data_IF_275979704792
#
_entry.id   IF_275979704792
#
_cell.length_a   1.000
_cell.length_b   1.000
_cell.length_c   1.000
_cell.angle_alpha   90.00
_cell.angle_beta   90.00
_cell.angle_gamma   90.00
#
_symmetry.space_group_name_H-M   'P 1'
#
loop_
_entity.id
_entity.type
_entity.pdbx_description
1 polymer ?
#
# COMPACT_ATOMS: atom_id res chain seq x y z
N UNK A 1 42.17 -8.95 1.43
CA UNK A 1 40.43 -9.31 1.43
C UNK A 1 40.18 -8.16 0.92
N UNK A 2 39.61 -7.59 -0.06
CA UNK A 2 38.99 -5.87 0.05
C UNK A 2 37.21 -6.19 0.59
N UNK A 3 37.16 -5.86 1.68
CA UNK A 3 35.92 -5.27 2.38
C UNK A 3 34.66 -3.98 1.71
N UNK A 4 34.34 -3.66 0.05
CA UNK A 4 33.44 -2.98 -0.45
C UNK A 4 32.90 -2.23 -0.18
N UNK A 5 32.02 -3.32 0.61
CA UNK A 5 30.79 -2.57 1.24
C UNK A 5 30.78 -1.84 2.70
N UNK A 6 30.26 -0.73 3.21
CA UNK A 6 29.64 -0.07 4.16
C UNK A 6 28.89 0.29 4.18
N UNK A 7 27.71 -0.23 5.35
CA UNK A 7 26.49 -0.73 5.39
C UNK A 7 26.15 -1.53 6.18
N UNK A 8 24.35 -1.69 6.43
CA UNK A 8 23.85 -2.47 7.07
C UNK A 8 23.25 -3.15 5.82
N UNK A 9 22.69 -4.48 5.65
CA UNK A 9 22.20 -5.49 4.70
C UNK A 9 21.07 -6.21 5.61
N UNK A 10 19.92 -6.29 5.08
CA UNK A 10 19.11 -6.61 5.67
C UNK A 10 18.58 -8.45 5.75
N UNK A 11 18.91 -8.49 4.53
CA UNK A 11 18.97 -9.56 3.89
C UNK A 11 19.52 -10.14 2.67
N UNK A 12 20.03 -10.98 2.15
CA UNK A 12 20.75 -11.43 0.70
C UNK A 12 20.49 -12.95 0.53
N UNK A 13 19.68 -13.48 -0.45
CA UNK A 13 19.15 -14.41 -1.26
C UNK A 13 20.22 -14.37 -2.44
N UNK A 14 20.67 -15.88 -2.25
CA UNK A 14 21.17 -15.98 -4.02
C UNK A 14 21.00 -17.19 -4.68
N UNK A 15 20.88 -17.50 -5.65
CA UNK A 15 20.41 -18.71 -6.47
C UNK A 15 21.56 -19.28 -7.19
N UNK A 16 22.03 -19.63 -6.44
CA UNK A 16 23.46 -20.57 -7.42
C UNK A 16 23.57 -21.56 -8.88
N UNK A 17 23.44 -20.63 -9.56
CA UNK A 17 23.86 -21.30 -11.29
C UNK A 17 22.44 -21.39 -11.91
N UNK A 18 21.61 -19.86 -11.46
CA UNK A 18 20.15 -20.32 -12.22
C UNK A 18 19.56 -18.97 -11.77
N UNK A 19 19.06 -18.39 -13.38
CA UNK A 19 18.05 -17.53 -13.10
C UNK A 19 17.12 -17.33 -12.39
N UNK A 20 16.74 -16.23 -11.81
CA UNK A 20 15.20 -16.22 -11.00
C UNK A 20 14.19 -16.21 -12.01
N UNK A 21 12.92 -16.29 -11.60
CA UNK A 21 12.25 -16.86 -12.28
C UNK A 21 11.24 -14.89 -12.75
N UNK A 22 10.55 -14.47 -13.36
CA UNK A 22 10.05 -13.20 -13.87
C UNK A 22 8.76 -13.31 -13.12
N UNK A 23 8.14 -14.65 -12.29
CA UNK A 23 7.17 -14.36 -11.63
C UNK A 23 7.35 -13.85 -10.04
N UNK A 24 8.75 -14.39 -9.63
CA UNK A 24 9.14 -13.72 -8.46
C UNK A 24 9.72 -12.46 -8.92
N UNK A 25 10.74 -12.09 -9.30
CA UNK A 25 10.83 -11.01 -10.00
C UNK A 25 9.75 -9.59 -9.77
N UNK A 26 8.59 -9.94 -10.04
CA UNK A 26 7.12 -9.61 -10.38
C UNK A 26 6.85 -9.32 -8.88
N UNK A 27 6.71 -10.72 -8.01
CA UNK A 27 6.41 -10.90 -7.11
C UNK A 27 6.79 -9.49 -6.42
N UNK A 28 8.19 -9.64 -6.24
CA UNK A 28 9.09 -8.97 -5.11
C UNK A 28 9.02 -7.33 -5.35
N UNK A 29 8.29 -6.63 -6.56
CA UNK A 29 7.45 -5.48 -7.53
C UNK A 29 6.46 -5.20 -6.60
N UNK A 30 5.45 -5.92 -6.42
CA UNK A 30 4.70 -5.97 -5.74
C UNK A 30 4.44 -5.26 -4.41
N UNK A 31 3.86 -3.96 -4.26
CA UNK A 31 3.69 -3.78 -2.84
C UNK A 31 2.58 -4.78 -1.96
N UNK A 32 3.10 -5.49 -0.97
CA UNK A 32 2.70 -6.39 -0.06
C UNK A 32 1.76 -5.23 1.27
N UNK A 33 2.23 -4.24 0.85
CA UNK A 33 0.91 -3.39 2.39
C UNK A 33 0.29 -2.35 1.16
N UNK A 34 -0.72 -2.16 1.12
CA UNK A 34 -1.62 -1.10 0.49
C UNK A 34 -2.81 -0.52 1.22
N UNK A 35 -3.58 0.30 0.81
CA UNK A 35 -4.62 0.97 1.52
C UNK A 35 -5.97 0.43 0.32
N UNK A 36 -6.68 -0.42 0.51
CA UNK A 36 -8.18 -1.07 -0.09
C UNK A 36 -9.10 0.00 0.31
N UNK A 37 -9.45 -0.07 -1.07
CA UNK A 37 -10.94 1.09 -0.68
C UNK A 37 -12.51 0.38 -1.20
N UNK A 38 -13.89 0.91 -0.77
CA UNK A 38 -14.62 0.47 -0.93
C UNK A 38 -14.86 0.14 -2.94
N UNK A 39 -15.71 -1.17 -3.05
CA UNK A 39 -15.94 -1.03 -4.40
C UNK A 39 -16.88 -0.07 -4.90
N UNK A 40 -16.74 0.19 -6.19
CA UNK A 40 -17.44 1.39 -6.67
C UNK A 40 -19.20 1.55 -6.52
N UNK A 41 -19.28 0.69 -6.58
CA UNK A 41 -20.71 -0.17 -6.56
C UNK A 41 -21.48 -0.39 -5.20
N UNK A 42 -20.30 -0.24 -3.89
CA UNK A 42 -20.73 0.36 -2.59
C UNK A 42 -20.80 1.82 -2.29
N UNK A 43 -20.21 2.46 -3.30
CA UNK A 43 -20.28 4.21 -2.92
C UNK A 43 -21.35 4.53 -3.29
N UNK A 44 -21.50 5.96 -2.43
CA UNK A 44 -22.79 6.79 -2.72
C UNK A 44 -22.49 7.81 -4.19
N UNK A 45 -23.93 8.31 -4.59
CA UNK A 45 -24.08 8.73 -5.72
C UNK A 45 -23.34 10.24 -5.14
N UNK A 46 -22.56 10.80 -5.90
CA UNK A 46 -22.05 12.22 -6.05
C UNK A 46 -20.81 11.74 -4.91
N UNK A 47 -19.99 10.42 -4.82
CA UNK A 47 -18.66 10.56 -4.21
C UNK A 47 -17.86 10.11 -5.34
N UNK A 48 -16.58 10.38 -5.04
CA UNK A 48 -15.06 10.06 -5.62
C UNK A 48 -14.60 9.74 -4.72
N UNK A 49 -14.01 8.80 -5.29
CA UNK A 49 -12.39 7.79 -4.75
C UNK A 49 -11.84 7.45 -5.43
N UNK A 50 -10.17 8.21 -5.37
CA UNK A 50 -9.21 7.71 -5.93
C UNK A 50 -8.13 7.93 -5.15
N UNK A 51 -7.41 6.54 -5.66
CA UNK A 51 -6.10 6.04 -5.11
C UNK A 51 -4.99 6.38 -6.14
N UNK A 52 -3.90 6.42 -5.75
CA UNK A 52 -2.19 6.67 -6.22
C UNK A 52 -1.86 5.23 -6.48
N UNK A 53 -0.86 5.26 -7.71
CA UNK A 53 -0.62 3.79 -8.67
C UNK A 53 0.07 2.83 -7.33
N UNK A 54 0.57 3.22 -6.43
CA UNK A 54 1.52 2.59 -5.53
C UNK A 54 -0.10 1.98 -4.37
N UNK A 55 -1.27 2.41 -4.30
CA UNK A 55 -2.31 2.20 -3.13
C UNK A 55 -1.59 2.41 -1.93
N UNK A 56 -0.94 3.64 -1.98
CA UNK A 56 -0.22 4.14 -0.54
C UNK A 56 -1.34 5.37 -0.35
N UNK A 57 -1.77 6.16 -0.97
CA UNK A 57 -2.73 7.19 -0.99
C UNK A 57 -3.99 7.53 -1.54
N UNK A 58 -5.15 7.35 -0.69
CA UNK A 58 -6.48 7.77 -0.86
C UNK A 58 -6.91 8.96 -1.08
N UNK A 59 -7.77 9.76 -1.71
CA UNK A 59 -8.62 10.51 -1.61
C UNK A 59 -9.84 10.26 -2.11
N UNK A 60 -10.75 10.79 -0.83
CA UNK A 60 -12.14 10.75 -0.88
C UNK A 60 -12.71 12.11 -1.06
N UNK A 61 -13.87 12.02 -2.22
CA UNK A 61 -14.50 13.58 -1.91
C UNK A 61 -15.90 13.28 -2.09
N UNK A 62 -16.76 13.94 -1.54
CA UNK A 62 -18.04 13.74 -0.82
C UNK A 62 -18.84 15.10 -0.75
N UNK A 63 -20.17 15.11 -0.96
CA UNK A 63 -20.97 16.71 -0.96
C UNK A 63 -21.20 16.77 0.39
N UNK A 64 -21.18 15.65 1.16
CA UNK A 64 -21.81 15.23 2.61
C UNK A 64 -21.12 14.80 3.94
N UNK A 65 -21.12 15.42 4.68
CA UNK A 65 -20.03 14.88 5.83
C UNK A 65 -20.32 13.56 6.50
N UNK A 66 -21.70 13.31 6.37
CA UNK A 66 -21.69 11.28 6.88
C UNK A 66 -21.15 10.96 5.99
N UNK A 67 -21.35 11.09 4.56
CA UNK A 67 -21.30 9.88 3.56
C UNK A 67 -19.21 10.04 3.73
N UNK A 68 -18.97 11.15 3.78
CA UNK A 68 -17.43 11.71 3.87
C UNK A 68 -16.98 10.62 5.18
N UNK A 69 -17.66 10.56 5.98
CA UNK A 69 -17.00 9.90 7.45
C UNK A 69 -17.11 8.12 7.07
N UNK A 70 -18.83 7.77 6.68
CA UNK A 70 -18.52 6.67 6.22
C UNK A 70 -17.74 5.80 5.01
N UNK A 71 -17.45 6.59 4.63
CA UNK A 71 -16.64 6.40 3.40
C UNK A 71 -14.98 6.04 3.35
N UNK A 72 -14.75 6.87 4.68
CA UNK A 72 -13.26 6.98 5.10
C UNK A 72 -13.18 5.79 6.24
N UNK A 73 -14.31 5.70 7.06
CA UNK A 73 -14.36 4.11 7.69
C UNK A 73 -13.91 3.10 6.70
N UNK A 74 -14.47 3.06 5.66
CA UNK A 74 -14.46 1.74 5.37
C UNK A 74 -12.82 1.52 4.35
N UNK A 75 -12.13 2.77 4.36
CA UNK A 75 -10.50 2.55 3.82
C UNK A 75 -9.73 1.47 5.05
N UNK A 76 -8.87 0.32 4.59
CA UNK A 76 -8.28 -0.52 5.06
C UNK A 76 -7.10 -0.57 4.65
N UNK A 77 -6.31 -0.72 5.64
CA UNK A 77 -4.92 -0.90 5.59
C UNK A 77 -4.87 -2.61 5.40
N UNK A 78 -4.40 -2.90 4.49
CA UNK A 78 -4.20 -4.47 3.77
C UNK A 78 -2.56 -5.35 3.84
N UNK A 79 -2.07 -5.85 4.37
CA UNK A 79 -0.47 -6.67 4.58
C UNK A 79 -0.66 -8.25 3.98
N UNK A 80 -0.25 -8.41 3.09
CA UNK A 80 -0.12 -9.81 2.17
C UNK A 80 1.35 -10.86 2.50
N UNK A 81 1.63 -9.89 3.23
CA UNK A 81 2.91 -10.63 3.77
C UNK A 81 2.74 -12.16 4.87
N UNK A 82 3.09 -13.37 4.70
CA UNK A 82 3.18 -14.63 5.49
C UNK A 82 3.94 -14.11 6.58
N UNK A 83 4.79 -13.33 6.79
CA UNK A 83 5.29 -13.13 8.06
C UNK A 83 5.40 -11.19 7.83
N UNK A 84 4.46 -10.86 8.36
CA UNK A 84 4.70 -9.36 8.55
C UNK A 84 5.70 -8.56 9.81
N UNK A 85 6.28 -8.08 8.98
CA UNK A 85 7.63 -7.16 10.24
C UNK A 85 6.97 -6.40 11.10
N UNK A 86 6.99 -6.41 12.04
CA UNK A 86 6.40 -6.01 12.94
C UNK A 86 6.90 -4.33 12.91
N UNK A 87 6.04 -3.06 13.18
CA UNK A 87 6.63 -1.80 13.18
C UNK A 87 5.31 -0.86 12.80
N UNK A 88 5.64 0.30 13.46
CA UNK A 88 4.11 1.52 13.10
C UNK A 88 4.03 1.62 11.97
N UNK A 89 3.27 1.66 11.09
CA UNK A 89 2.42 2.41 10.57
C UNK A 89 1.60 3.62 10.76
N UNK A 90 2.53 4.55 10.14
CA UNK A 90 1.97 6.23 10.27
C UNK A 90 0.99 6.41 9.37
N UNK A 91 -0.51 6.23 9.79
CA UNK A 91 -1.15 7.13 8.91
C UNK A 91 -1.35 8.53 8.85
N UNK A 92 -1.53 9.73 7.59
CA UNK A 92 -1.88 10.87 8.00
C UNK A 92 -3.07 11.02 7.12
N UNK A 93 -3.74 11.67 7.95
CA UNK A 93 -4.94 12.29 7.53
C UNK A 93 -5.21 13.58 7.57
N UNK A 94 -5.30 14.13 5.93
CA UNK A 94 -5.72 15.68 5.60
C UNK A 94 -7.08 15.85 5.21
N UNK A 95 -7.41 16.92 5.57
CA UNK A 95 -9.62 17.25 5.32
C UNK A 95 -9.12 19.14 4.72
N UNK A 96 -9.97 19.19 3.52
CA UNK A 96 -10.41 20.44 3.37
C UNK A 96 -11.84 20.64 3.11
N UNK A 97 -12.08 21.60 3.56
CA UNK A 97 -13.37 21.86 3.04
C UNK A 97 -13.53 23.23 2.56
N UNK A 98 -14.14 23.29 1.06
CA UNK A 98 -14.50 23.74 -0.12
C UNK A 98 -15.63 24.84 0.40
#
# INVERSE_FOLDING_TARGET
MAFHFRGYLTGLSVLRGRTESPDVLSCLHRCKEWLDVPPADAQATGTEVASNAERSEVTVMARDQDTLEDLVSRVAYVNSRDFPTPGRRTVHIATTVM
#
